data_IF_318167653017
#
_entry.id   IF_318167653017
#
_cell.length_a   1.000
_cell.length_b   1.000
_cell.length_c   1.000
_cell.angle_alpha   90.00
_cell.angle_beta   90.00
_cell.angle_gamma   90.00
#
_symmetry.space_group_name_H-M   'P 1'
#
loop_
_entity.id
_entity.type
_entity.pdbx_description
1 polymer ?
#
# COMPACT_ATOMS: atom_id res chain seq x y z
N UNK A 1 12.61 10.94 -2.07
CA UNK A 1 10.95 10.97 -2.37
C UNK A 1 10.16 10.90 -1.04
N UNK A 2 8.88 11.56 -1.31
CA UNK A 2 8.25 11.13 0.08
C UNK A 2 7.33 9.94 -0.53
N UNK A 3 7.04 9.32 0.66
CA UNK A 3 6.11 7.66 0.40
C UNK A 3 4.90 8.26 0.03
N UNK A 4 4.31 9.48 0.45
CA UNK A 4 3.13 9.74 -0.51
C UNK A 4 2.85 10.22 -2.01
N UNK A 5 3.91 10.64 -2.29
CA UNK A 5 4.47 10.73 -3.89
C UNK A 5 3.94 9.43 -4.83
N UNK A 6 4.86 8.45 -4.50
CA UNK A 6 4.90 7.19 -4.24
C UNK A 6 3.15 6.88 -4.87
N UNK A 7 2.39 6.79 -3.34
CA UNK A 7 1.22 6.11 -3.28
C UNK A 7 0.54 6.64 -4.21
N UNK A 8 0.24 8.08 -4.68
CA UNK A 8 -0.80 8.31 -5.40
C UNK A 8 -0.54 8.42 -6.83
N UNK A 9 1.18 8.11 -7.59
CA UNK A 9 1.12 7.84 -8.63
C UNK A 9 0.39 6.39 -8.74
N UNK A 10 0.71 5.06 -7.61
CA UNK A 10 -0.19 4.03 -7.04
C UNK A 10 -1.37 4.28 -7.80
N UNK A 11 -1.71 5.08 -6.79
CA UNK A 11 -3.56 4.83 -7.07
C UNK A 11 -3.94 5.24 -8.13
N UNK A 12 -2.90 6.15 -9.22
CA UNK A 12 -3.19 6.78 -10.20
C UNK A 12 -3.17 5.65 -11.37
N UNK A 13 -2.67 4.53 -10.90
CA UNK A 13 -2.18 3.39 -11.99
C UNK A 13 -3.04 2.67 -12.31
N UNK A 14 -2.96 1.80 -11.15
CA UNK A 14 -3.51 0.73 -10.61
C UNK A 14 -4.68 0.47 -10.34
N UNK A 15 -5.84 -0.54 -11.40
CA UNK A 15 -7.22 -0.45 -11.92
C UNK A 15 -7.47 -1.20 -11.04
N UNK A 16 -9.14 -1.77 -10.76
CA UNK A 16 -9.92 -2.37 -9.76
C UNK A 16 -8.84 -3.59 -9.79
N UNK A 17 -9.50 -4.82 -8.89
CA UNK A 17 -8.63 -5.91 -8.76
C UNK A 17 -7.13 -5.97 -8.97
N UNK A 18 -6.49 -4.86 -8.80
CA UNK A 18 -5.04 -4.80 -9.24
C UNK A 18 -4.16 -4.88 -7.83
N UNK A 19 -3.16 -5.63 -7.75
CA UNK A 19 -2.28 -6.04 -6.93
C UNK A 19 -1.20 -5.24 -6.76
N UNK A 20 -0.71 -4.66 -5.13
CA UNK A 20 0.60 -4.35 -5.32
C UNK A 20 1.41 -5.20 -3.85
N UNK A 21 2.37 -5.27 -4.21
CA UNK A 21 3.27 -5.64 -2.85
C UNK A 21 4.23 -4.81 -2.41
N UNK A 22 4.24 -4.66 -1.52
CA UNK A 22 5.28 -3.11 -0.78
C UNK A 22 6.43 -4.08 0.09
N UNK A 23 7.62 -4.11 0.27
CA UNK A 23 8.44 -4.60 0.77
C UNK A 23 9.17 -3.46 1.31
N UNK A 24 9.21 -3.03 2.80
CA UNK A 24 9.73 -1.68 2.94
C UNK A 24 10.33 -2.11 4.91
N UNK A 25 10.90 -1.26 5.43
CA UNK A 25 11.05 -1.18 6.58
C UNK A 25 9.72 -1.05 7.60
N UNK A 26 8.75 -1.64 8.71
CA UNK A 26 8.27 -1.84 9.51
C UNK A 26 7.87 -0.31 9.99
N UNK A 27 8.90 0.71 10.21
CA UNK A 27 8.50 1.94 10.34
C UNK A 27 8.01 2.98 8.94
N UNK A 28 7.99 2.22 8.13
CA UNK A 28 7.76 3.27 6.85
C UNK A 28 6.49 2.75 6.47
N UNK A 29 6.43 0.99 6.52
CA UNK A 29 4.96 0.67 6.65
C UNK A 29 3.77 0.76 7.27
N UNK A 30 3.88 0.94 8.65
CA UNK A 30 2.88 1.89 9.37
C UNK A 30 2.58 3.03 9.37
N UNK A 31 3.00 3.85 8.47
CA UNK A 31 2.07 5.35 7.51
C UNK A 31 1.82 4.93 6.32
N UNK A 32 2.23 3.77 5.89
CA UNK A 32 1.62 3.65 4.24
C UNK A 32 0.52 2.51 4.68
N UNK A 33 0.49 1.82 5.77
CA UNK A 33 -1.05 1.27 6.02
C UNK A 33 -2.32 2.22 6.17
N UNK A 34 -2.10 3.35 6.89
CA UNK A 34 -3.02 4.33 7.36
C UNK A 34 -3.62 5.08 5.75
N UNK A 35 -2.12 5.52 4.96
CA UNK A 35 -2.34 5.73 3.49
C UNK A 35 -3.99 5.10 2.80
N UNK A 36 -3.17 3.66 3.03
CA UNK A 36 -3.90 3.00 1.77
C UNK A 36 -5.58 2.66 2.11
N UNK A 37 -5.73 2.65 3.65
CA UNK A 37 -6.86 2.54 4.32
C UNK A 37 -7.58 4.06 4.09
N UNK A 38 -6.98 4.98 4.31
CA UNK A 38 -7.88 6.41 3.53
C UNK A 38 -7.82 6.41 1.75
N UNK A 39 -7.17 5.36 1.50
CA UNK A 39 -7.59 5.28 -0.17
C UNK A 39 -8.46 4.30 -0.25
N UNK A 40 -9.19 3.64 0.75
CA UNK A 40 -9.75 2.47 0.80
C UNK A 40 -9.36 1.44 0.12
N UNK A 41 -8.06 1.27 -0.28
CA UNK A 41 -7.54 0.02 -0.37
C UNK A 41 -7.77 -1.15 0.21
N UNK A 42 -7.69 -2.62 -0.02
CA UNK A 42 -7.72 -3.70 0.85
C UNK A 42 -6.63 -4.66 1.16
N UNK A 43 -6.24 -4.19 2.45
CA UNK A 43 -5.06 -4.75 2.78
C UNK A 43 -5.15 -6.63 3.08
N UNK A 44 -4.54 -7.06 2.38
CA UNK A 44 -4.85 -8.61 2.29
C UNK A 44 -3.90 -9.61 3.25
N UNK A 45 -2.58 -8.86 3.60
CA UNK A 45 -1.65 -9.98 4.21
C UNK A 45 -0.84 -8.67 4.62
N UNK A 46 -0.15 -8.60 5.63
CA UNK A 46 1.00 -8.01 6.07
C UNK A 46 1.93 -9.25 6.62
N UNK A 47 3.32 -9.16 6.51
CA UNK A 47 4.04 -9.96 6.99
C UNK A 47 5.48 -9.19 7.79
N UNK A 48 5.89 -9.56 8.69
CA UNK A 48 7.17 -8.75 9.21
C UNK A 48 8.05 -9.72 9.80
N UNK A 49 9.22 -9.55 9.79
CA UNK A 49 10.30 -10.18 10.54
C UNK A 49 11.76 -8.99 10.47
N UNK A 50 11.94 -9.42 11.71
CA UNK A 50 13.33 -8.41 12.41
C UNK A 50 12.89 -6.90 12.10
N UNK A 51 13.67 -6.10 10.90
CA UNK A 51 13.11 -4.50 10.80
C UNK A 51 12.39 -4.52 9.28
N UNK A 52 12.35 -5.35 8.41
CA UNK A 52 11.23 -5.70 7.59
C UNK A 52 10.06 -5.74 7.31
N UNK A 53 9.08 -5.48 6.86
CA UNK A 53 7.95 -6.58 6.23
C UNK A 53 7.74 -6.40 4.84
N UNK A 54 6.53 -6.86 4.49
CA UNK A 54 5.92 -7.29 3.44
C UNK A 54 4.61 -6.95 3.76
N UNK A 55 4.15 -5.95 2.33
CA UNK A 55 2.40 -5.93 2.92
C UNK A 55 1.92 -5.70 0.86
N UNK A 56 0.72 -6.78 1.25
CA UNK A 56 0.12 -7.19 -0.29
C UNK A 56 -1.52 -6.15 -0.20
N UNK A 57 -1.13 -5.37 -1.26
CA UNK A 57 -2.41 -4.36 -1.03
C UNK A 57 -3.26 -4.67 -2.33
N UNK A 58 -4.60 -5.27 -2.47
CA UNK A 58 -5.48 -5.30 -3.13
C UNK A 58 -6.41 -3.73 -3.32
N UNK A 59 -6.28 -3.16 -4.53
CA UNK A 59 -7.28 -2.34 -5.25
C UNK A 59 -8.58 -2.68 -5.21
N UNK A 60 -9.73 -2.19 -4.72
CA UNK A 60 -11.21 -2.50 -4.58
C UNK A 60 -12.16 -1.48 -5.55
N UNK A 61 -11.68 -0.48 -5.66
CA UNK A 61 -12.39 0.95 -6.45
C UNK A 61 -11.87 1.75 -7.17
N UNK A 62 -11.72 2.13 -8.03
CA UNK A 62 -11.35 3.11 -8.95
C UNK A 62 -12.01 4.00 -8.38
N UNK A 63 -11.57 5.77 -8.33
CA UNK A 63 -11.75 7.06 -7.67
C UNK A 63 -12.12 7.30 -9.37
N UNK A 64 -13.67 7.88 -9.55
CA UNK A 64 -13.55 8.90 -10.87
C UNK A 64 -12.89 9.62 -11.25
#
# INVERSE_FOLDING_TARGET
CRALDVVVEMDRILRPGGWAVIREKIEILSPLEAMFHSLHWEIRMTYSQDKEGIMCLQKIMWRP
#
